data_IF_536818633353
#
_entry.id   IF_536818633353
#
_cell.length_a   1.000
_cell.length_b   1.000
_cell.length_c   1.000
_cell.angle_alpha   90.00
_cell.angle_beta   90.00
_cell.angle_gamma   90.00
#
_symmetry.space_group_name_H-M   'P 1'
#
loop_
_entity.id
_entity.type
_entity.pdbx_description
1 polymer ?
#
# COMPACT_ATOMS: atom_id res chain seq x y z
N UNK A 1 37.24 51.99 1.16
CA UNK A 1 36.16 50.84 0.53
C UNK A 1 35.97 50.12 1.11
N UNK A 2 34.80 49.80 2.28
CA UNK A 2 34.48 48.89 3.31
C UNK A 2 33.97 47.60 3.17
N UNK A 3 34.72 46.70 3.07
CA UNK A 3 34.07 44.94 3.05
C UNK A 3 33.32 44.78 4.20
N UNK A 4 31.83 44.15 3.79
CA UNK A 4 30.91 44.10 4.66
C UNK A 4 31.17 42.64 5.32
N UNK A 5 30.92 42.43 6.27
CA UNK A 5 30.56 41.55 7.63
C UNK A 5 29.44 40.61 6.62
N UNK A 6 29.80 38.73 6.60
CA UNK A 6 28.66 37.82 6.52
C UNK A 6 28.49 37.11 7.52
N UNK A 7 27.45 37.21 8.21
CA UNK A 7 27.42 36.77 9.40
C UNK A 7 27.48 34.95 9.04
N UNK A 8 27.92 33.84 10.01
CA UNK A 8 28.27 32.93 10.04
C UNK A 8 26.52 31.91 10.90
N UNK A 9 25.63 31.27 9.56
CA UNK A 9 25.30 30.96 9.95
C UNK A 9 24.72 29.52 11.15
N UNK A 10 24.20 29.35 11.93
CA UNK A 10 23.72 28.90 12.95
C UNK A 10 23.56 27.05 12.76
N UNK A 11 24.92 26.42 13.46
CA UNK A 11 25.15 25.13 13.29
C UNK A 11 24.04 24.87 14.62
N UNK A 12 22.66 24.34 14.01
CA UNK A 12 21.84 23.45 14.99
C UNK A 12 22.08 22.29 14.84
N UNK A 13 23.43 21.80 15.88
CA UNK A 13 23.56 20.27 15.75
C UNK A 13 22.72 19.66 16.35
N UNK A 14 21.35 19.24 16.09
CA UNK A 14 20.08 18.17 15.58
C UNK A 14 21.46 17.21 15.10
N UNK A 15 21.33 15.77 15.96
CA UNK A 15 22.46 14.64 15.31
C UNK A 15 21.05 14.01 14.32
N UNK A 16 21.75 13.98 12.70
CA UNK A 16 21.29 13.44 11.54
C UNK A 16 21.02 11.85 11.85
N UNK A 17 20.24 11.24 12.73
CA UNK A 17 19.62 10.20 12.58
C UNK A 17 19.68 9.13 11.68
N UNK A 18 20.94 8.88 11.26
CA UNK A 18 20.69 7.68 10.11
C UNK A 18 19.64 6.67 10.54
N UNK A 19 18.71 6.47 9.27
CA UNK A 19 17.49 5.02 9.63
C UNK A 19 18.59 3.81 9.80
N UNK A 20 19.61 3.41 9.35
CA UNK A 20 20.38 2.62 8.99
C UNK A 20 20.82 2.24 10.76
N UNK A 21 21.49 3.23 11.49
CA UNK A 21 21.93 2.91 12.57
C UNK A 21 21.01 2.35 13.87
N UNK A 22 19.88 2.66 13.30
CA UNK A 22 18.67 2.00 14.65
C UNK A 22 18.31 0.49 14.48
N UNK A 23 18.90 -0.29 13.26
CA UNK A 23 19.33 -1.68 13.38
C UNK A 23 20.08 -2.40 14.35
N UNK A 24 21.28 -1.49 14.57
CA UNK A 24 22.64 -1.96 15.07
C UNK A 24 22.05 -2.34 16.47
N UNK A 25 21.25 -2.39 17.48
CA UNK A 25 21.45 -2.50 18.55
C UNK A 25 19.92 -3.06 19.45
N UNK A 26 19.76 -4.42 19.00
CA UNK A 26 19.21 -5.38 19.70
C UNK A 26 19.92 -6.77 20.57
N UNK A 27 19.62 -6.12 21.72
CA UNK A 27 20.55 -7.16 22.85
C UNK A 27 19.91 -8.79 22.26
N UNK A 28 20.29 -9.54 21.87
CA UNK A 28 19.46 -10.80 21.93
C UNK A 28 19.64 -11.41 23.54
N UNK A 29 18.22 -11.02 24.41
CA UNK A 29 18.33 -11.51 25.90
C UNK A 29 16.86 -11.05 25.83
N UNK A 30 15.38 -11.45 25.67
CA UNK A 30 14.53 -10.90 26.53
C UNK A 30 13.46 -12.19 26.06
N UNK A 31 13.83 -13.25 26.15
CA UNK A 31 12.75 -14.56 25.88
C UNK A 31 11.40 -14.37 26.73
N UNK A 32 10.13 -14.61 26.43
CA UNK A 32 8.93 -14.49 27.08
C UNK A 32 8.29 -12.83 27.11
N UNK A 33 8.51 -11.85 26.85
CA UNK A 33 7.80 -10.66 28.31
C UNK A 33 7.44 -9.75 26.91
N UNK A 34 7.63 -9.88 25.73
CA UNK A 34 7.28 -8.42 25.17
C UNK A 34 7.10 -8.89 23.77
N UNK A 35 6.14 -9.37 23.11
CA UNK A 35 5.63 -9.37 21.95
C UNK A 35 5.61 -8.18 21.76
N UNK A 36 6.21 -7.52 20.62
CA UNK A 36 6.33 -6.24 19.72
C UNK A 36 4.48 -6.37 20.16
N UNK A 37 4.08 -5.10 20.19
CA UNK A 37 2.75 -4.40 20.11
C UNK A 37 3.23 -4.72 18.60
N UNK A 38 2.95 -5.34 17.98
CA UNK A 38 2.61 -5.63 16.65
C UNK A 38 1.04 -4.90 16.91
N UNK A 39 1.52 -3.70 16.35
CA UNK A 39 0.00 -2.99 16.66
C UNK A 39 -1.23 -3.12 16.29
N UNK A 40 -1.88 -3.13 17.58
CA UNK A 40 -3.70 -4.07 16.83
C UNK A 40 -4.30 -3.12 16.05
N UNK A 41 -3.46 -2.58 15.16
CA UNK A 41 -4.08 -2.06 13.83
C UNK A 41 -3.76 -2.96 12.23
N UNK A 42 -2.84 -4.38 12.36
CA UNK A 42 -2.92 -5.34 11.95
C UNK A 42 -4.11 -6.30 11.82
N UNK A 43 -4.54 -6.26 13.50
CA UNK A 43 -5.71 -7.10 13.80
C UNK A 43 -6.84 -7.14 13.33
N UNK A 44 -7.29 -5.58 12.76
CA UNK A 44 -8.02 -4.90 12.15
C UNK A 44 -8.38 -5.25 10.48
N UNK A 45 -7.43 -5.65 10.14
CA UNK A 45 -6.76 -5.42 8.63
C UNK A 45 -7.44 -6.50 7.70
N UNK A 46 -9.19 -6.48 7.06
CA UNK A 46 -9.01 -7.91 6.24
C UNK A 46 -8.12 -8.34 5.22
N UNK A 47 -8.35 -9.33 4.66
CA UNK A 47 -7.72 -10.12 3.62
C UNK A 47 -6.91 -8.56 2.52
N UNK A 48 -8.32 -8.03 2.55
CA UNK A 48 -8.22 -7.24 0.91
C UNK A 48 -7.59 -6.12 1.40
N UNK A 49 -7.81 -5.54 2.53
CA UNK A 49 -6.80 -4.01 2.65
C UNK A 49 -5.38 -4.92 2.79
N UNK A 50 -4.82 -6.19 3.52
CA UNK A 50 -3.49 -6.37 3.19
C UNK A 50 -3.15 -6.61 2.19
N UNK A 51 -3.79 -7.27 0.92
CA UNK A 51 -3.67 -7.10 -0.22
C UNK A 51 -3.02 -5.82 -0.75
N UNK A 52 -4.23 -4.96 -0.40
CA UNK A 52 -4.31 -3.78 -1.21
C UNK A 52 -2.70 -3.22 -1.00
N UNK A 53 -2.48 -2.85 0.39
CA UNK A 53 -1.14 -2.27 1.09
C UNK A 53 0.10 -3.33 0.39
N UNK A 54 0.00 -4.35 0.17
CA UNK A 54 1.06 -4.83 -0.51
C UNK A 54 1.35 -4.27 -2.08
N UNK A 55 -0.28 -4.63 -2.61
CA UNK A 55 0.28 -3.73 -4.48
C UNK A 55 0.22 -2.46 -4.01
N UNK A 56 -0.09 -1.87 -3.39
CA UNK A 56 0.31 -0.11 -3.55
C UNK A 56 1.32 0.25 -3.24
N UNK A 57 2.45 -1.00 -2.31
CA UNK A 57 4.34 -0.95 -1.96
C UNK A 57 3.83 -0.90 -3.42
N UNK A 58 4.18 -2.31 -4.02
CA UNK A 58 4.61 -2.54 -5.08
C UNK A 58 4.42 -1.36 -6.16
N UNK A 59 3.18 -0.84 -6.55
CA UNK A 59 2.73 -0.23 -7.39
C UNK A 59 3.20 1.10 -7.24
N UNK A 60 4.15 1.58 -6.07
CA UNK A 60 4.28 3.01 -5.84
C UNK A 60 5.51 2.60 -6.03
N UNK A 61 6.47 1.45 -5.77
CA UNK A 61 7.64 1.57 -6.40
C UNK A 61 7.83 1.02 -7.56
N UNK A 62 7.20 0.67 -8.60
CA UNK A 62 7.10 0.54 -10.12
C UNK A 62 7.07 1.76 -10.83
N UNK A 63 5.94 2.54 -10.23
CA UNK A 63 5.72 3.58 -10.66
C UNK A 63 7.24 4.91 -10.31
N UNK A 64 7.79 4.98 -9.37
CA UNK A 64 8.24 5.78 -9.13
C UNK A 64 10.71 5.52 -9.03
N UNK A 65 10.40 4.15 -8.97
CA UNK A 65 11.62 3.47 -8.96
C UNK A 65 12.54 2.36 -10.18
N UNK A 66 11.53 2.52 -11.34
CA UNK A 66 12.05 1.84 -12.27
C UNK A 66 12.35 2.65 -13.76
N UNK A 67 12.58 3.86 -13.53
CA UNK A 67 12.64 4.55 -14.78
C UNK A 67 14.15 4.18 -15.81
N UNK A 68 14.95 3.39 -15.33
CA UNK A 68 15.98 3.12 -16.01
C UNK A 68 15.81 1.72 -16.49
N UNK A 69 15.22 0.81 -15.92
CA UNK A 69 14.55 -0.37 -16.71
C UNK A 69 14.26 -0.83 -17.90
N UNK A 70 14.81 -2.08 -18.72
CA UNK A 70 14.76 -2.10 -20.48
C UNK A 70 13.07 -2.09 -20.40
N UNK A 71 12.39 -2.25 -21.11
CA UNK A 71 11.22 -2.35 -21.22
C UNK A 71 10.85 -4.25 -21.42
N UNK A 72 11.30 -5.09 -21.72
CA UNK A 72 10.99 -6.23 -21.49
C UNK A 72 11.26 -6.49 -19.83
N UNK A 73 12.31 -6.02 -19.04
CA UNK A 73 11.81 -6.12 -17.80
C UNK A 73 11.44 -5.74 -17.17
N UNK A 74 10.56 -4.40 -17.26
CA UNK A 74 9.73 -3.21 -17.09
C UNK A 74 8.01 -4.25 -17.37
N UNK A 75 8.40 -5.14 -18.54
CA UNK A 75 6.56 -6.03 -18.61
C UNK A 75 6.57 -6.86 -17.34
N UNK A 76 7.67 -7.67 -17.36
CA UNK A 76 7.67 -8.58 -16.08
C UNK A 76 7.23 -7.93 -14.94
N UNK A 77 7.35 -6.83 -14.43
CA UNK A 77 6.88 -6.18 -13.46
C UNK A 77 5.40 -5.47 -13.45
N UNK A 78 5.01 -4.93 -14.55
CA UNK A 78 3.74 -5.01 -14.72
C UNK A 78 2.75 -6.39 -14.44
N UNK A 79 3.19 -7.47 -15.03
CA UNK A 79 2.60 -8.93 -14.68
C UNK A 79 2.78 -8.86 -13.63
N UNK A 80 3.50 -8.62 -13.11
CA UNK A 80 3.84 -9.06 -11.67
C UNK A 80 2.67 -8.50 -10.59
N UNK A 81 2.65 -6.66 -11.23
CA UNK A 81 1.38 -6.47 -10.54
C UNK A 81 -0.01 -6.42 -10.33
N UNK A 82 -0.11 -6.88 -11.97
CA UNK A 82 -1.29 -6.98 -12.17
C UNK A 82 -2.22 -8.76 -11.98
N UNK A 83 -1.11 -9.77 -11.68
CA UNK A 83 -1.25 -10.83 -10.79
C UNK A 83 -1.80 -10.80 -9.32
N UNK A 84 -1.12 -9.41 -8.84
CA UNK A 84 -1.29 -9.39 -7.36
C UNK A 84 -2.96 -8.73 -7.39
N UNK A 85 -3.28 -7.81 -8.34
CA UNK A 85 -4.75 -7.44 -8.34
C UNK A 85 -5.61 -8.42 -8.88
N UNK A 86 -5.46 -9.58 -9.24
CA UNK A 86 -5.99 -10.61 -9.69
C UNK A 86 -6.48 -11.20 -8.25
N UNK A 87 -5.17 -11.51 -7.76
CA UNK A 87 -5.48 -12.37 -6.24
C UNK A 87 -6.08 -11.57 -5.36
N UNK A 88 -5.78 -10.22 -5.45
CA UNK A 88 -6.75 -9.59 -4.17
C UNK A 88 -8.26 -9.53 -4.62
N UNK A 89 -8.82 -9.35 -5.54
CA UNK A 89 -9.70 -9.68 -6.32
C UNK A 89 -10.58 -10.60 -6.09
N UNK A 90 -9.90 -11.91 -6.16
CA UNK A 90 -10.44 -13.11 -5.64
C UNK A 90 -10.88 -13.65 -3.91
N UNK A 91 -10.17 -12.65 -3.50
CA UNK A 91 -10.47 -12.17 -1.57
C UNK A 91 -11.80 -12.15 -1.68
N UNK A 92 -12.58 -12.50 -0.74
CA UNK A 92 -14.10 -12.17 -0.23
C UNK A 92 -14.09 -10.60 0.09
N UNK A 93 -15.15 -9.59 -0.51
CA UNK A 93 -14.81 -8.44 0.24
C UNK A 93 -15.84 -8.75 1.72
N UNK A 94 -15.27 -8.42 3.13
CA UNK A 94 -15.90 -8.25 4.07
C UNK A 94 -17.12 -6.85 4.61
N UNK A 95 -16.17 -5.64 3.66
CA UNK A 95 -17.58 -4.52 4.07
C UNK A 95 -17.24 -3.70 2.65
N UNK A 96 -17.64 -2.64 2.62
CA UNK A 96 -17.87 -1.48 1.69
C UNK A 96 -16.48 -0.99 1.58
N UNK A 97 -15.68 -0.88 2.31
CA UNK A 97 -14.24 -0.68 2.11
C UNK A 97 -13.24 -1.62 1.79
N UNK A 98 -13.46 -2.93 1.73
CA UNK A 98 -12.46 -3.63 0.99
C UNK A 98 -13.20 -3.48 -1.00
N UNK A 99 -14.03 -3.48 -1.27
CA UNK A 99 -14.83 -3.16 -2.55
C UNK A 99 -14.35 -2.00 -3.03
N UNK A 100 -13.90 -1.11 -2.18
CA UNK A 100 -13.55 0.02 -2.30
C UNK A 100 -11.83 0.18 -3.23
N UNK A 101 -11.19 -0.60 -1.96
CA UNK A 101 -10.03 -0.63 -2.14
C UNK A 101 -9.73 -1.73 -3.38
N UNK A 102 -10.33 -2.71 -3.56
CA UNK A 102 -10.50 -3.34 -4.87
C UNK A 102 -10.67 -2.41 -6.17
N UNK A 103 -11.81 -1.58 -6.31
CA UNK A 103 -11.77 -0.51 -7.32
C UNK A 103 -10.82 0.33 -7.28
N UNK A 104 -10.03 0.33 -6.33
CA UNK A 104 -9.21 1.33 -6.10
C UNK A 104 -7.91 0.88 -7.14
N UNK A 105 -7.38 -0.29 -6.07
CA UNK A 105 -6.28 -1.01 -7.56
C UNK A 105 -6.67 -1.25 -9.23
N UNK A 106 -7.92 -1.55 -9.29
CA UNK A 106 -8.25 -1.66 -10.73
C UNK A 106 -8.22 -0.55 -11.41
N UNK A 107 -8.33 0.46 -10.83
CA UNK A 107 -8.35 1.89 -11.58
C UNK A 107 -6.92 2.64 -11.65
N UNK A 108 -6.20 2.14 -11.12
CA UNK A 108 -4.49 2.55 -10.49
C UNK A 108 -5.29 4.25 -9.68
N UNK A 109 -6.00 4.41 -8.70
CA UNK A 109 -6.23 5.00 -8.50
C UNK A 109 -7.23 5.79 -8.90
N UNK A 110 -7.69 6.00 -10.18
CA UNK A 110 -9.00 6.48 -10.87
C UNK A 110 -8.78 6.61 -11.81
N UNK A 111 -7.32 6.80 -12.29
CA UNK A 111 -6.81 7.54 -13.66
C UNK A 111 -6.80 6.28 -14.80
N UNK A 112 -7.07 5.01 -15.02
CA UNK A 112 -7.47 4.20 -16.23
C UNK A 112 -8.07 2.84 -15.50
N UNK A 113 -8.79 1.99 -16.18
CA UNK A 113 -9.26 0.56 -15.92
C UNK A 113 -7.99 -0.01 -16.90
N UNK A 114 -7.74 -1.57 -15.76
CA UNK A 114 -7.08 -2.40 -16.20
C UNK A 114 -8.02 -3.20 -17.36
N UNK A 115 -6.88 -3.70 -18.62
CA UNK A 115 -7.64 -4.06 -20.04
C UNK A 115 -8.97 -5.21 -19.47
N UNK A 116 -8.64 -5.94 -18.44
CA UNK A 116 -9.65 -6.89 -17.70
C UNK A 116 -10.93 -6.57 -17.16
N UNK A 117 -11.15 -5.16 -17.49
CA UNK A 117 -12.60 -4.17 -17.19
C UNK A 117 -13.59 -4.82 -17.11
N UNK A 118 -13.96 -5.87 -18.30
CA UNK A 118 -15.32 -6.14 -18.37
C UNK A 118 -15.63 -7.43 -17.71
N UNK A 119 -14.70 -8.41 -17.47
CA UNK A 119 -14.96 -9.66 -16.73
C UNK A 119 -15.24 -9.42 -14.99
N UNK A 120 -13.44 -8.42 -14.88
CA UNK A 120 -13.35 -8.31 -13.04
C UNK A 120 -14.09 -7.11 -12.59
N UNK A 121 -14.47 -5.91 -13.71
CA UNK A 121 -15.25 -4.80 -12.94
C UNK A 121 -16.91 -5.06 -12.89
N UNK A 122 -17.19 -6.41 -13.76
CA UNK A 122 -18.71 -6.70 -13.51
C UNK A 122 -18.78 -7.68 -12.38
N UNK A 123 -17.57 -8.22 -11.75
CA UNK A 123 -17.70 -9.31 -10.54
C UNK A 123 -17.97 -8.25 -9.36
N UNK A 124 -17.01 -7.37 -9.63
CA UNK A 124 -17.42 -6.40 -8.34
C UNK A 124 -18.39 -5.77 -7.89
N UNK A 125 -19.20 -5.16 -9.45
CA UNK A 125 -20.46 -4.51 -9.31
C UNK A 125 -21.60 -5.76 -8.71
N UNK A 126 -21.86 -6.61 -9.24
CA UNK A 126 -22.35 -7.80 -8.55
C UNK A 126 -22.31 -7.90 -7.24
N UNK A 127 -21.08 -7.85 -6.47
CA UNK A 127 -20.53 -7.84 -5.01
C UNK A 127 -21.36 -7.09 -4.48
N UNK A 128 -20.73 -5.70 -4.82
CA UNK A 128 -21.48 -4.42 -4.48
C UNK A 128 -22.89 -4.46 -3.97
N UNK A 129 -23.85 -5.14 -5.12
CA UNK A 129 -25.40 -5.15 -5.43
C UNK A 129 -25.95 -5.82 -3.87
N UNK A 130 -25.18 -7.22 -3.75
CA UNK A 130 -25.08 -8.37 -3.24
C UNK A 130 -25.11 -7.76 -1.93
N UNK A 131 -23.76 -6.92 -1.34
CA UNK A 131 -23.88 -6.02 -0.08
C UNK A 131 -25.12 -5.18 0.70
N UNK A 132 -25.44 -4.23 -0.44
CA UNK A 132 -26.54 -3.44 -0.76
C UNK A 132 -27.60 -3.69 -0.40
N UNK A 133 -28.10 -5.10 -1.08
CA UNK A 133 -29.36 -6.03 -0.69
C UNK A 133 -29.57 -6.84 0.83
N UNK A 134 -28.36 -6.96 1.28
CA UNK A 134 -28.23 -8.12 2.78
C UNK A 134 -28.55 -6.75 3.30
N UNK A 135 -27.85 -5.49 3.45
CA UNK A 135 -27.99 -4.10 4.79
C UNK A 135 -29.14 -3.78 4.26
N UNK A 136 -29.92 -3.94 3.24
CA UNK A 136 -31.68 -3.54 3.16
C UNK A 136 -32.43 -4.61 3.81
N UNK A 137 -32.52 -5.92 3.61
CA UNK A 137 -32.83 -6.76 4.61
C UNK A 137 -32.97 -6.71 6.49
N UNK A 138 -31.64 -6.30 6.48
CA UNK A 138 -31.69 -5.99 8.29
C UNK A 138 -32.60 -4.94 8.91
N UNK A 139 -33.05 -3.82 7.89
CA UNK A 139 -33.53 -2.70 8.53
C UNK A 139 -34.85 -3.06 8.22
N UNK A 140 -35.84 -4.35 7.88
CA UNK A 140 -36.94 -4.15 7.73
C UNK A 140 -37.62 -5.26 8.85
#
# INVERSE_FOLDING_TARGET
MTTEQRASATDTGLPVINRRSLFKAAPAALLVGAMPAVSMAEASHTPVIRAYLEWKTYSDWLNNGTGDIPDEDFDVLVERRYSMELAMFDLPSQDLRDATLKLMAFTDGGSDFSDDFYNTGMRLVKELGNMALSTIGEAA
#
